data_IF_770734804298
#
_entry.id   IF_770734804298
#
_cell.length_a   1.000
_cell.length_b   1.000
_cell.length_c   1.000
_cell.angle_alpha   90.00
_cell.angle_beta   90.00
_cell.angle_gamma   90.00
#
_symmetry.space_group_name_H-M   'P 1'
#
loop_
_entity.id
_entity.type
_entity.pdbx_description
1 polymer ?
#
# COMPACT_ATOMS: atom_id res chain seq x y z
N UNK A 1 37.01 6.93 5.98
CA UNK A 1 36.12 5.59 5.67
C UNK A 1 35.08 5.93 4.28
N UNK A 2 36.00 6.47 3.34
CA UNK A 2 35.17 5.87 1.53
C UNK A 2 34.57 5.00 1.26
N UNK A 3 33.88 4.88 0.10
CA UNK A 3 32.60 4.07 -0.17
C UNK A 3 31.07 4.28 -0.12
N UNK A 4 30.60 4.50 -1.08
CA UNK A 4 30.29 5.18 -2.96
C UNK A 4 30.34 6.18 -2.74
N UNK A 5 30.95 7.44 -3.96
CA UNK A 5 31.03 6.64 -5.28
C UNK A 5 29.74 7.41 -6.00
N UNK A 6 28.87 8.41 -6.66
CA UNK A 6 30.10 9.57 -7.39
C UNK A 6 29.78 9.60 -8.72
N UNK A 7 29.36 8.11 -9.34
CA UNK A 7 29.41 8.31 -10.65
C UNK A 7 28.27 7.55 -11.01
N UNK A 8 27.30 7.43 -10.57
CA UNK A 8 25.71 6.70 -10.90
C UNK A 8 25.04 7.52 -11.51
N UNK A 9 25.54 8.51 -11.15
CA UNK A 9 23.99 10.02 -11.62
C UNK A 9 23.86 10.42 -12.73
N UNK A 10 24.55 10.02 -13.72
CA UNK A 10 24.20 10.50 -15.44
C UNK A 10 23.77 9.68 -16.51
N UNK A 11 23.75 7.95 -16.28
CA UNK A 11 23.71 7.31 -17.32
C UNK A 11 22.41 6.81 -17.47
N UNK A 12 21.21 6.32 -16.00
CA UNK A 12 20.18 5.97 -15.88
C UNK A 12 18.43 6.61 -15.80
N UNK A 13 18.57 7.90 -16.99
CA UNK A 13 17.50 8.38 -16.19
C UNK A 13 16.52 8.37 -17.61
N UNK A 14 16.18 7.06 -18.58
CA UNK A 14 15.77 6.68 -19.59
C UNK A 14 15.20 5.40 -19.52
N UNK A 15 15.56 4.35 -18.27
CA UNK A 15 15.06 3.39 -18.37
C UNK A 15 14.86 2.98 -16.94
N UNK A 16 14.00 3.58 -15.44
CA UNK A 16 13.44 2.91 -14.85
C UNK A 16 12.44 2.48 -14.87
N UNK A 17 12.24 1.23 -14.73
CA UNK A 17 10.82 0.66 -14.37
C UNK A 17 9.94 1.56 -13.04
N UNK A 18 8.50 0.91 -12.79
CA UNK A 18 8.05 1.11 -11.58
C UNK A 18 8.61 0.64 -10.39
N UNK A 19 9.38 -0.71 -10.34
CA UNK A 19 9.43 -1.16 -9.04
C UNK A 19 10.96 -0.64 -8.82
N UNK A 20 11.97 -0.39 -9.52
CA UNK A 20 12.85 0.19 -9.16
C UNK A 20 12.79 2.01 -8.38
N UNK A 21 11.67 2.51 -9.00
CA UNK A 21 11.27 3.80 -8.05
C UNK A 21 10.63 3.68 -6.62
N UNK A 22 9.69 2.51 -6.48
CA UNK A 22 9.35 2.15 -5.46
C UNK A 22 10.39 1.10 -4.08
N UNK A 23 11.19 0.83 -4.87
CA UNK A 23 12.77 0.43 -4.21
C UNK A 23 12.79 1.94 -3.53
N UNK A 24 14.28 2.45 -4.35
CA UNK A 24 14.57 3.58 -4.03
C UNK A 24 13.61 4.36 -2.81
N UNK A 25 12.44 4.22 -3.04
CA UNK A 25 11.56 5.13 -2.12
C UNK A 25 11.86 4.48 -0.36
N UNK A 26 11.36 2.88 -0.67
CA UNK A 26 11.24 2.01 0.10
C UNK A 26 12.93 2.62 1.26
N UNK A 27 13.89 2.25 0.48
CA UNK A 27 15.08 2.50 1.18
C UNK A 27 15.98 3.86 1.68
N UNK A 28 14.95 5.25 0.91
CA UNK A 28 15.53 6.39 1.69
C UNK A 28 14.52 6.43 2.82
N UNK A 29 13.74 6.02 2.91
CA UNK A 29 12.45 6.41 3.90
C UNK A 29 12.73 5.34 5.15
N UNK A 30 13.34 3.94 4.87
CA UNK A 30 13.44 3.00 6.07
C UNK A 30 13.26 3.34 7.26
N UNK A 31 12.61 2.91 8.23
CA UNK A 31 12.25 3.03 9.74
C UNK A 31 11.05 4.46 9.68
N UNK A 32 11.06 5.02 8.62
CA UNK A 32 10.26 6.11 9.00
C UNK A 32 8.68 5.70 8.07
N UNK A 33 8.54 4.70 6.98
CA UNK A 33 7.40 4.45 6.75
C UNK A 33 6.53 3.27 7.49
N UNK A 34 5.43 3.89 7.76
CA UNK A 34 4.36 3.13 8.45
C UNK A 34 4.29 1.60 7.53
N UNK A 35 3.69 0.53 8.52
CA UNK A 35 3.57 -0.77 8.52
C UNK A 35 2.68 -1.12 6.97
N UNK A 36 1.36 -0.33 7.35
CA UNK A 36 0.41 -0.48 5.93
C UNK A 36 1.14 -0.48 4.60
N UNK A 37 2.09 0.98 4.52
CA UNK A 37 2.31 1.96 3.85
C UNK A 37 3.65 0.68 2.99
N UNK A 38 4.73 0.41 3.86
CA UNK A 38 5.57 -0.76 3.27
C UNK A 38 4.63 -1.52 3.05
N UNK A 39 3.95 -2.36 3.64
CA UNK A 39 3.16 -3.92 2.98
C UNK A 39 2.83 -3.44 1.41
N UNK A 40 1.99 -2.47 0.78
CA UNK A 40 1.28 -2.09 0.11
C UNK A 40 2.18 -1.87 -1.51
N UNK A 41 3.29 -1.30 -0.57
CA UNK A 41 4.42 -1.05 -1.71
C UNK A 41 4.89 -2.27 -2.19
N UNK A 42 5.19 -3.08 -1.66
CA UNK A 42 6.29 -4.23 -1.44
C UNK A 42 4.95 -5.56 -2.41
N UNK A 43 3.56 -5.10 -1.73
CA UNK A 43 3.00 -5.94 -2.85
C UNK A 43 2.49 -5.41 -4.36
N UNK A 44 3.10 -4.40 -4.16
CA UNK A 44 2.86 -3.55 -5.83
C UNK A 44 3.91 -4.05 -6.28
N UNK A 45 5.41 -4.06 -5.92
CA UNK A 45 6.73 -4.58 -6.94
C UNK A 45 6.30 -6.44 -7.62
N UNK A 46 5.51 -6.67 -6.86
CA UNK A 46 4.97 -8.21 -7.15
C UNK A 46 3.51 -8.24 -8.47
N UNK A 47 3.57 -7.23 -9.24
CA UNK A 47 2.30 -7.11 -10.04
C UNK A 47 2.96 -6.24 -11.35
N UNK A 48 2.72 -6.77 -12.54
CA UNK A 48 2.44 -6.29 -13.73
C UNK A 48 2.59 -4.58 -14.02
N UNK A 49 2.07 -4.09 -12.99
CA UNK A 49 2.39 -2.45 -13.03
C UNK A 49 4.15 -2.32 -12.75
N UNK A 50 4.83 -3.13 -12.10
CA UNK A 50 5.54 -2.86 -11.59
C UNK A 50 6.94 -2.76 -12.54
N UNK A 51 6.64 -4.10 -13.74
CA UNK A 51 7.33 -4.18 -15.00
C UNK A 51 6.99 -3.36 -15.75
N UNK A 52 6.25 -2.00 -15.62
CA UNK A 52 6.11 -0.93 -16.47
C UNK A 52 6.94 0.36 -16.44
N UNK A 53 7.64 0.63 -17.36
CA UNK A 53 8.74 1.64 -17.96
C UNK A 53 7.95 2.93 -17.05
N UNK A 54 8.27 3.71 -16.10
CA UNK A 54 7.87 5.02 -16.14
C UNK A 54 7.49 5.79 -17.27
N UNK A 55 7.95 5.84 -18.26
CA UNK A 55 7.77 6.77 -19.73
C UNK A 55 5.97 6.29 -20.06
N UNK A 56 5.83 4.97 -19.69
CA UNK A 56 4.59 4.16 -20.79
C UNK A 56 3.64 4.14 -19.19
N UNK A 57 3.66 4.58 -18.49
CA UNK A 57 2.80 5.05 -17.34
C UNK A 57 1.36 5.45 -18.12
N UNK A 58 0.58 5.38 -18.45
CA UNK A 58 -0.43 5.17 -18.52
C UNK A 58 -1.71 5.23 -18.16
N UNK A 59 -3.03 6.36 -17.97
CA UNK A 59 -4.09 6.22 -17.41
C UNK A 59 -4.40 4.01 -17.32
N UNK A 60 -4.50 4.05 -18.59
CA UNK A 60 -4.99 2.37 -18.35
C UNK A 60 -4.19 1.16 -18.23
N UNK A 61 -2.98 1.52 -17.84
CA UNK A 61 -1.93 1.09 -17.02
C UNK A 61 -2.64 0.67 -15.40
N UNK A 62 -2.76 2.07 -14.98
CA UNK A 62 -2.89 2.00 -13.46
C UNK A 62 -4.60 1.77 -13.11
N UNK A 63 -5.42 1.89 -14.52
CA UNK A 63 -6.64 1.27 -14.22
C UNK A 63 -6.87 -0.27 -14.32
N UNK A 64 -5.63 -1.20 -15.34
CA UNK A 64 -5.83 -2.42 -15.32
C UNK A 64 -5.02 -2.83 -14.22
N UNK A 65 -3.89 -2.33 -13.67
CA UNK A 65 -3.71 -3.33 -12.16
C UNK A 65 -4.81 -2.99 -11.35
N UNK A 66 -5.57 -1.54 -10.81
CA UNK A 66 -6.86 -1.70 -10.17
C UNK A 66 -8.11 -2.76 -10.21
N UNK A 67 -8.20 -2.94 -11.50
CA UNK A 67 -9.00 -4.15 -12.24
C UNK A 67 -8.54 -5.69 -12.16
N UNK A 68 -7.03 -5.82 -11.71
CA UNK A 68 -6.27 -7.09 -11.33
C UNK A 68 -6.53 -7.46 -10.00
N UNK A 69 -6.09 -6.48 -9.27
CA UNK A 69 -6.41 -6.68 -7.92
C UNK A 69 -7.05 -6.54 -7.38
N UNK A 70 -9.00 -6.55 -8.09
CA UNK A 70 -9.99 -6.16 -7.33
C UNK A 70 -10.16 -7.79 -7.95
N UNK A 71 -10.08 -8.50 -8.80
CA UNK A 71 -10.05 -9.99 -9.29
C UNK A 71 -9.29 -11.09 -8.21
N UNK A 72 -8.36 -10.67 -7.65
CA UNK A 72 -7.82 -11.53 -6.28
C UNK A 72 -8.54 -11.30 -5.59
N UNK A 73 -9.98 -10.24 -5.08
CA UNK A 73 -10.61 -10.71 -4.04
C UNK A 73 -10.07 -9.78 -3.15
N UNK A 74 -8.95 -8.23 -3.56
CA UNK A 74 -9.27 -7.33 -2.80
C UNK A 74 -9.85 -6.52 -2.76
N UNK A 75 -10.15 -5.90 -1.38
CA UNK A 75 -11.43 -4.67 -1.45
C UNK A 75 -11.24 -3.12 -1.87
N UNK A 76 -12.14 -3.17 -1.96
CA UNK A 76 -11.93 -1.35 -3.06
C UNK A 76 -11.42 -0.20 -2.00
N UNK A 77 -11.52 -0.35 -1.04
CA UNK A 77 -10.53 0.32 0.29
C UNK A 77 -9.25 0.33 0.33
N UNK A 78 -9.13 -0.80 0.27
CA UNK A 78 -7.70 -1.39 -0.52
C UNK A 78 -7.07 -0.89 -1.48
N UNK A 79 -7.52 -1.13 -2.79
CA UNK A 79 -7.14 -1.15 -3.90
C UNK A 79 -7.52 0.65 -4.03
N UNK A 80 -7.99 1.58 -3.86
CA UNK A 80 -7.78 2.86 -3.40
C UNK A 80 -6.45 3.21 -2.47
N UNK A 81 -6.32 2.88 -1.68
CA UNK A 81 -5.13 2.36 -0.30
C UNK A 81 -3.47 2.53 -1.37
N UNK A 82 -3.58 1.66 -2.42
CA UNK A 82 -2.50 1.44 -3.14
C UNK A 82 -2.35 2.60 -3.73
N UNK A 83 -3.08 2.96 -4.66
CA UNK A 83 -3.79 3.94 -5.55
C UNK A 83 -2.83 5.34 -5.01
N UNK A 84 -3.25 5.81 -3.73
CA UNK A 84 -2.78 6.48 -2.91
C UNK A 84 -1.22 6.35 -2.46
N UNK A 85 -0.58 5.32 -1.64
CA UNK A 85 0.32 5.41 -2.07
C UNK A 85 1.20 5.43 -2.98
N UNK A 86 0.66 4.86 -4.26
CA UNK A 86 1.51 4.95 -5.46
C UNK A 86 1.85 6.62 -5.69
N UNK A 87 1.07 7.30 -5.29
CA UNK A 87 0.91 8.78 -5.80
C UNK A 87 1.56 9.67 -5.44
N UNK A 88 2.20 9.26 -3.76
CA UNK A 88 3.02 9.42 -2.87
C UNK A 88 4.31 9.12 -3.46
N UNK A 89 4.56 8.21 -4.41
CA UNK A 89 6.21 7.66 -4.02
C UNK A 89 6.07 8.50 -5.59
N UNK A 90 5.41 8.78 -6.72
CA UNK A 90 5.25 9.38 -7.57
C UNK A 90 5.47 10.50 -8.14
N UNK A 91 4.65 11.71 -7.00
CA UNK A 91 4.68 12.84 -6.63
C UNK A 91 6.13 13.02 -6.36
N UNK A 92 6.97 12.27 -5.03
CA UNK A 92 7.98 12.35 -4.53
C UNK A 92 9.18 12.18 -5.60
N UNK A 93 9.25 11.07 -6.62
CA UNK A 93 10.02 10.98 -7.71
C UNK A 93 10.63 12.08 -8.71
N UNK A 94 8.74 12.85 -8.99
CA UNK A 94 9.10 14.25 -9.61
C UNK A 94 9.72 14.86 -9.07
N UNK A 95 9.31 15.30 -7.97
CA UNK A 95 9.88 16.69 -7.17
C UNK A 95 11.39 16.63 -6.69
N UNK A 96 11.62 15.45 -6.10
CA UNK A 96 13.07 14.92 -5.23
C UNK A 96 13.61 14.38 -6.38
N UNK A 97 13.78 13.37 -7.06
CA UNK A 97 14.51 13.19 -8.74
C UNK A 97 14.51 13.06 -9.80
N UNK A 98 13.59 14.34 -9.98
CA UNK A 98 12.97 14.85 -11.13
C UNK A 98 12.83 13.83 -12.64
N UNK A 99 12.55 12.85 -12.12
CA UNK A 99 11.62 11.82 -13.20
C UNK A 99 10.45 12.64 -13.90
N UNK A 100 10.81 12.26 -15.26
CA UNK A 100 9.79 12.53 -16.58
C UNK A 100 8.85 11.62 -16.66
N UNK A 101 7.33 12.30 -16.07
CA UNK A 101 6.58 10.92 -16.65
C UNK A 101 5.34 11.50 -16.66
N UNK A 102 4.00 11.32 -17.06
CA UNK A 102 2.61 11.86 -17.29
C UNK A 102 2.06 11.84 -15.84
N UNK A 103 2.03 12.98 -15.01
CA UNK A 103 1.55 13.67 -13.50
C UNK A 103 0.31 13.39 -13.56
N UNK A 104 -0.47 13.60 -15.04
CA UNK A 104 -2.15 13.38 -15.21
C UNK A 104 -2.78 12.04 -15.03
N UNK A 105 -1.48 10.73 -15.34
CA UNK A 105 -2.22 9.47 -15.09
C UNK A 105 -2.98 8.88 -14.18
N UNK A 106 -2.25 8.99 -13.14
CA UNK A 106 -2.57 8.88 -12.01
C UNK A 106 -3.96 9.36 -11.25
N UNK A 107 -4.06 10.79 -11.28
CA UNK A 107 -5.15 11.37 -11.08
C UNK A 107 -6.35 10.94 -12.08
N UNK A 108 -6.21 10.85 -13.07
CA UNK A 108 -7.42 10.63 -14.07
C UNK A 108 -7.54 8.98 -13.81
N UNK A 109 -6.64 7.79 -13.94
CA UNK A 109 -7.04 6.88 -13.53
C UNK A 109 -7.92 6.63 -11.88
N UNK A 110 -7.54 7.16 -11.64
CA UNK A 110 -8.41 7.25 -9.74
C UNK A 110 -10.04 7.87 -10.38
N UNK A 111 -9.74 9.02 -10.89
CA UNK A 111 -11.45 8.83 -11.36
C UNK A 111 -12.07 8.19 -11.85
N UNK A 112 -11.42 7.45 -13.02
CA UNK A 112 -12.21 6.11 -13.67
C UNK A 112 -12.18 5.14 -13.44
N UNK A 113 -11.49 4.72 -11.93
CA UNK A 113 -12.07 3.78 -11.31
C UNK A 113 -12.85 4.00 -10.43
N UNK A 114 -12.74 5.06 -9.87
CA UNK A 114 -14.16 5.33 -9.29
C UNK A 114 -15.40 5.58 -9.88
N UNK A 115 -15.28 6.09 -11.31
CA UNK A 115 -16.59 6.04 -12.10
C UNK A 115 -17.10 4.53 -12.17
N UNK A 116 -15.63 3.87 -12.55
CA UNK A 116 -16.59 1.86 -13.01
C UNK A 116 -16.28 1.55 -11.74
N UNK A 117 -16.33 1.78 -10.37
CA UNK A 117 -17.01 1.60 -9.22
C UNK A 117 -15.58 0.20 -8.85
N UNK A 118 -14.64 0.42 -9.22
CA UNK A 118 -13.22 -0.21 -9.09
C UNK A 118 -12.61 -0.28 -7.53
N UNK A 119 -12.69 1.23 -7.38
CA UNK A 119 -12.56 1.74 -5.89
C UNK A 119 -13.70 2.10 -4.80
N UNK A 120 -13.65 1.64 -4.04
CA UNK A 120 -14.47 2.16 -3.17
C UNK A 120 -14.48 2.50 -1.66
N UNK A 121 -15.18 3.27 -1.20
CA UNK A 121 -14.63 3.51 0.47
C UNK A 121 -15.11 2.62 1.14
N UNK A 122 -14.31 2.82 2.39
CA UNK A 122 -14.11 1.67 3.36
C UNK A 122 -15.84 0.94 3.96
N UNK A 123 -15.80 -0.16 4.47
CA UNK A 123 -17.74 -0.30 4.72
C UNK A 123 -17.11 0.14 6.09
N UNK A 124 -18.07 0.99 6.40
CA UNK A 124 -18.49 1.37 8.27
C UNK A 124 -19.02 0.27 8.20
N UNK A 125 -18.60 0.35 9.95
CA UNK A 125 -19.25 -0.89 11.04
C UNK A 125 -20.45 0.13 11.72
N UNK A 126 -21.66 0.15 11.59
CA UNK A 126 -22.67 1.10 12.52
C UNK A 126 -23.32 0.27 13.33
N UNK A 127 -23.19 -1.32 13.88
CA UNK A 127 -23.70 -1.76 14.54
C UNK A 127 -22.29 -1.61 16.00
N UNK A 128 -23.17 -1.43 17.26
CA UNK A 128 -22.57 -1.89 18.71
C UNK A 128 -23.27 -3.23 18.94
N UNK A 129 -22.13 -4.30 19.49
CA UNK A 129 -22.77 -5.21 20.12
C UNK A 129 -23.78 -5.12 21.08
N UNK A 130 -24.23 -6.25 20.94
CA UNK A 130 -25.52 -6.39 22.46
C UNK A 130 -24.97 -6.45 23.54
N UNK A 131 -26.02 -6.12 24.64
CA UNK A 131 -25.49 -6.90 25.87
C UNK A 131 -24.93 -8.22 26.06
N UNK A 132 -26.10 -8.97 24.91
CA UNK A 132 -25.95 -10.37 24.92
C UNK A 132 -24.78 -10.79 24.55
N UNK A 133 -24.05 -10.28 23.47
CA UNK A 133 -23.05 -10.69 22.55
C UNK A 133 -21.98 -10.08 23.60
N UNK A 134 -21.71 -8.77 24.09
CA UNK A 134 -20.95 -8.48 25.00
C UNK A 134 -20.49 -9.74 26.54
N UNK A 135 -21.68 -10.00 27.01
CA UNK A 135 -21.98 -11.44 27.73
C UNK A 135 -21.08 -12.42 27.39
N UNK A 136 -21.12 -13.25 26.33
CA UNK A 136 -20.75 -14.05 25.79
C UNK A 136 -19.45 -14.21 25.24
N UNK A 137 -18.82 -13.00 24.93
CA UNK A 137 -17.76 -12.35 24.68
C UNK A 137 -16.51 -12.54 25.80
N UNK A 138 -17.05 -11.52 26.94
CA UNK A 138 -16.05 -11.60 27.79
C UNK A 138 -16.60 -13.05 28.82
N UNK A 139 -17.57 -14.13 28.52
CA UNK A 139 -17.20 -15.83 29.55
C UNK A 139 -16.65 -16.17 28.27
N UNK A 140 -16.22 -15.90 27.12
CA UNK A 140 -15.14 -16.48 26.71
C UNK A 140 -13.72 -16.23 26.71
N UNK A 141 -13.64 -14.89 26.94
CA UNK A 141 -12.21 -14.37 27.25
C UNK A 141 -11.92 -14.76 28.55
N UNK A 142 -12.75 -15.18 29.28
CA UNK A 142 -12.43 -15.28 30.91
C UNK A 142 -12.22 -17.44 31.04
N UNK A 143 -12.72 -17.78 30.06
CA UNK A 143 -12.10 -19.11 29.74
C UNK A 143 -10.38 -19.77 30.33
N UNK A 144 -9.53 -19.64 31.06
CA UNK A 144 -8.42 -20.27 30.88
C UNK A 144 -7.88 -21.16 30.09
N UNK A 145 -7.16 -20.19 28.87
CA UNK A 145 -6.83 -21.20 27.63
C UNK A 145 -5.00 -21.51 27.99
N UNK A 146 -5.15 -22.67 27.59
CA UNK A 146 -3.80 -23.45 27.98
C UNK A 146 -2.32 -22.20 27.25
N UNK A 147 -1.26 -21.58 28.07
CA UNK A 147 -0.78 -20.92 28.30
C UNK A 147 0.68 -21.24 27.06
N UNK A 148 0.13 -20.87 25.87
CA UNK A 148 1.24 -21.08 25.38
C UNK A 148 1.91 -19.59 24.98
N UNK A 149 3.54 -19.00 25.05
CA UNK A 149 4.48 -18.18 25.17
C UNK A 149 3.81 -17.23 24.48
N UNK A 150 2.84 -17.27 23.51
CA UNK A 150 2.18 -15.90 22.36
C UNK A 150 0.54 -15.99 22.72
N UNK A 151 0.43 -16.31 24.19
CA UNK A 151 -1.06 -15.71 24.34
C UNK A 151 -0.88 -14.63 25.28
N UNK A 152 -0.62 -13.77 25.48
CA UNK A 152 -1.20 -11.98 25.57
C UNK A 152 -2.46 -11.46 25.59
N UNK A 153 -3.19 -11.81 26.69
CA UNK A 153 -4.75 -11.34 26.93
C UNK A 153 -3.89 -9.68 27.13
N UNK A 154 -4.03 -8.81 26.46
CA UNK A 154 -3.68 -7.49 26.97
C UNK A 154 -4.75 -6.96 28.16
N UNK A 155 -5.79 -7.45 29.20
CA UNK A 155 -6.67 -6.83 29.89
C UNK A 155 -6.49 -7.72 30.94
N UNK A 156 -5.42 -8.75 31.19
CA UNK A 156 -5.09 -9.43 32.74
C UNK A 156 -4.72 -8.23 33.66
N UNK A 157 -5.67 -7.32 33.99
CA UNK A 157 -4.81 -6.38 35.42
C UNK A 157 -5.18 -7.48 36.38
N UNK A 158 -4.27 -7.69 37.03
CA UNK A 158 -3.99 -7.81 38.46
C UNK A 158 -5.15 -7.52 39.34
N UNK A 159 -6.26 -8.73 39.71
CA UNK A 159 -6.77 -9.26 40.69
C UNK A 159 -6.39 -9.84 41.71
#
# INVERSE_FOLDING_TARGET
>A
MYWFQGIACHISILASFIADLVTDYLEEFEGKLGRSKRYALEALCETVLAETPLCELTTQAVVNYARARRKTGTGGSTVNQDLIFLGTVLDYAQHAWHYKFDTQALPNARKTCRQSRITSSSKIRDRRPTSEEMRLLLEWFDKPRPRGPEARTPYASAV
#
